data_IF_795749587297
#
_entry.id   IF_795749587297
#
_cell.length_a   1.000
_cell.length_b   1.000
_cell.length_c   1.000
_cell.angle_alpha   90.00
_cell.angle_beta   90.00
_cell.angle_gamma   90.00
#
_symmetry.space_group_name_H-M   'P 1'
#
loop_
_entity.id
_entity.type
_entity.pdbx_description
1 polymer ?
#
# COMPACT_ATOMS: atom_id res chain seq x y z
N UNK A 1 15.06 21.79 29.59
CA UNK A 1 16.65 21.82 29.89
C UNK A 1 17.50 20.71 29.83
N UNK A 2 18.02 20.41 28.86
CA UNK A 2 19.18 19.51 29.01
C UNK A 2 20.14 19.61 30.11
N UNK A 3 20.53 19.17 30.95
CA UNK A 3 21.62 19.84 31.42
C UNK A 3 22.64 19.08 31.07
N UNK A 4 23.90 19.95 30.71
CA UNK A 4 24.88 19.72 29.75
C UNK A 4 25.79 18.63 30.44
N UNK A 5 25.74 18.77 31.77
CA UNK A 5 26.97 17.65 33.00
C UNK A 5 26.71 16.44 32.79
N UNK A 6 25.11 16.04 33.20
CA UNK A 6 25.03 14.97 33.04
C UNK A 6 24.01 14.14 31.74
N UNK A 7 24.87 13.35 31.05
CA UNK A 7 24.48 12.12 30.12
C UNK A 7 22.64 11.87 30.48
N UNK A 8 22.09 11.61 29.51
CA UNK A 8 20.57 10.98 29.74
C UNK A 8 20.52 10.33 28.92
N UNK A 9 19.44 9.28 29.09
CA UNK A 9 19.37 8.04 28.36
C UNK A 9 17.92 8.22 28.28
N UNK A 10 17.13 9.08 27.67
CA UNK A 10 15.70 8.77 27.54
C UNK A 10 15.08 7.63 26.59
N UNK A 11 14.21 6.65 26.95
CA UNK A 11 13.50 5.23 25.94
C UNK A 11 12.00 5.89 26.31
N UNK A 12 11.39 5.46 24.96
CA UNK A 12 10.18 5.58 25.32
C UNK A 12 9.74 4.43 24.32
N UNK A 13 8.48 3.85 24.69
CA UNK A 13 7.57 2.39 24.32
C UNK A 13 6.20 3.09 23.96
N UNK A 14 5.85 3.18 22.74
CA UNK A 14 4.11 3.21 22.50
C UNK A 14 3.56 2.66 21.56
N UNK A 15 2.50 2.14 21.71
CA UNK A 15 1.66 1.54 21.38
C UNK A 15 0.31 2.02 21.20
N UNK A 16 -0.29 2.51 19.61
CA UNK A 16 -1.72 2.81 19.57
C UNK A 16 -2.64 1.66 18.81
N UNK A 17 -3.98 1.73 18.75
CA UNK A 17 -4.97 1.04 18.21
C UNK A 17 -5.85 1.66 17.93
N UNK A 18 -6.22 1.35 16.85
CA UNK A 18 -7.08 2.09 16.32
C UNK A 18 -8.23 0.96 15.68
N UNK A 19 -9.59 1.03 15.93
CA UNK A 19 -10.37 -0.08 15.53
C UNK A 19 -11.70 1.32 14.45
N UNK A 20 -11.87 0.18 13.39
CA UNK A 20 -13.15 1.14 12.33
C UNK A 20 -13.84 -0.05 12.19
N UNK A 21 -15.18 0.62 12.41
CA UNK A 21 -16.32 -0.68 12.16
C UNK A 21 -17.76 -0.19 11.93
N UNK A 22 -18.26 -0.28 11.15
CA UNK A 22 -19.37 0.43 10.03
C UNK A 22 -19.77 -0.02 8.93
N UNK A 23 -20.09 1.11 8.26
CA UNK A 23 -20.49 1.21 7.08
C UNK A 23 -19.71 2.42 6.45
N UNK A 24 -19.81 2.53 5.13
CA UNK A 24 -19.70 3.86 4.77
C UNK A 24 -20.32 3.68 3.12
N UNK A 25 -20.22 4.97 2.54
CA UNK A 25 -20.90 4.71 0.90
C UNK A 25 -20.22 4.46 -0.03
N UNK A 26 -20.08 3.29 -0.96
CA UNK A 26 -19.61 3.16 -2.26
C UNK A 26 -20.05 3.58 -3.31
N UNK A 27 -19.89 4.43 -3.99
CA UNK A 27 -20.56 4.93 -5.25
C UNK A 27 -19.93 4.24 -6.50
N UNK A 28 -20.99 3.26 -7.35
CA UNK A 28 -19.82 2.89 -8.22
C UNK A 28 -21.14 2.98 -9.81
N UNK A 29 -20.55 3.22 -10.89
CA UNK A 29 -21.47 3.35 -12.05
C UNK A 29 -21.59 2.21 -12.93
N UNK A 30 -22.66 1.71 -13.49
CA UNK A 30 -22.51 0.64 -14.24
C UNK A 30 -22.99 1.19 -15.90
N UNK A 31 -21.64 0.85 -16.75
CA UNK A 31 -21.85 1.57 -18.06
C UNK A 31 -22.77 0.91 -18.91
N UNK A 32 -23.49 1.06 -19.16
CA UNK A 32 -24.15 -0.09 -20.55
C UNK A 32 -24.54 1.19 -21.93
N UNK A 33 -24.28 0.70 -22.72
CA UNK A 33 -24.05 1.37 -23.86
C UNK A 33 -25.21 2.52 -24.16
N UNK A 34 -26.10 2.97 -23.37
CA UNK A 34 -27.06 4.21 -23.69
C UNK A 34 -27.66 4.75 -22.10
N UNK A 35 -27.02 3.93 -20.81
CA UNK A 35 -27.27 4.07 -19.42
C UNK A 35 -26.25 3.97 -18.75
N UNK A 36 -26.51 5.17 -18.35
CA UNK A 36 -24.71 5.40 -17.45
C UNK A 36 -25.96 5.35 -15.86
N UNK A 37 -26.14 4.27 -15.27
CA UNK A 37 -26.73 4.45 -13.82
C UNK A 37 -25.79 3.77 -12.41
N UNK A 38 -26.02 5.48 -11.83
CA UNK A 38 -25.13 5.24 -10.49
C UNK A 38 -25.80 4.61 -9.40
N UNK A 39 -24.80 4.05 -8.79
CA UNK A 39 -25.71 3.95 -7.81
C UNK A 39 -24.81 4.11 -6.06
N UNK A 40 -25.46 3.68 -5.08
CA UNK A 40 -24.83 3.96 -3.49
C UNK A 40 -24.92 2.56 -2.90
N UNK A 41 -23.92 1.97 -2.17
CA UNK A 41 -23.56 0.57 -1.75
C UNK A 41 -23.32 0.87 -0.08
N UNK A 42 -23.66 0.27 0.51
CA UNK A 42 -22.87 0.04 1.58
C UNK A 42 -21.10 -1.09 1.82
N UNK A 43 -20.60 -0.25 1.81
CA UNK A 43 -19.37 -0.85 1.63
C UNK A 43 -19.31 -1.08 3.48
N UNK A 44 -18.86 -2.78 4.18
CA UNK A 44 -18.69 -2.96 5.19
C UNK A 44 -17.35 -2.36 5.68
N UNK A 45 -17.30 -1.67 6.68
CA UNK A 45 -16.06 -1.10 7.54
C UNK A 45 -15.55 -2.11 8.14
N UNK A 46 -14.16 -2.90 8.52
CA UNK A 46 -14.09 -3.76 9.87
C UNK A 46 -12.51 -3.42 9.62
N UNK A 47 -11.80 -2.66 10.02
CA UNK A 47 -10.01 -2.16 10.18
C UNK A 47 -9.47 -2.35 11.12
N UNK A 48 -8.20 -2.54 11.74
CA UNK A 48 -7.59 -2.53 12.49
C UNK A 48 -6.30 -2.18 12.17
N UNK A 49 -6.08 -0.77 12.82
CA UNK A 49 -4.51 -0.46 12.50
C UNK A 49 -3.60 -0.61 14.34
N UNK A 50 -2.82 -1.34 14.17
CA UNK A 50 -1.67 -1.36 15.17
C UNK A 50 -0.80 -0.42 14.93
N UNK A 51 0.17 0.50 16.29
CA UNK A 51 1.33 1.10 15.99
C UNK A 51 1.69 0.63 17.05
N UNK A 52 3.24 0.44 16.81
CA UNK A 52 4.43 -0.05 17.38
C UNK A 52 5.20 0.57 17.29
N UNK A 53 6.13 1.36 18.80
CA UNK A 53 7.18 2.76 18.32
C UNK A 53 7.81 2.21 19.47
N UNK A 54 9.03 2.14 19.13
CA UNK A 54 10.29 2.29 20.31
C UNK A 54 11.53 3.81 19.99
N UNK A 55 11.50 4.41 21.23
CA UNK A 55 12.56 5.31 20.84
C UNK A 55 13.51 5.41 22.07
N UNK A 56 14.95 5.56 21.30
CA UNK A 56 15.77 5.66 22.43
C UNK A 56 16.91 6.88 22.17
N UNK A 57 17.34 7.77 23.17
CA UNK A 57 18.27 8.73 22.93
C UNK A 57 19.55 8.75 23.66
N UNK A 58 20.51 9.27 23.14
CA UNK A 58 21.69 9.84 24.00
C UNK A 58 22.14 11.06 24.42
N UNK A 59 21.92 12.26 25.25
CA UNK A 59 22.19 13.20 25.43
C UNK A 59 23.24 13.21 25.84
N UNK A 60 24.28 13.93 25.74
CA UNK A 60 25.36 14.20 26.39
C UNK A 60 26.06 15.78 25.62
N UNK A 61 26.74 16.08 26.59
CA UNK A 61 27.20 17.80 26.23
C UNK A 61 27.84 18.21 25.11
N UNK A 62 28.28 17.70 24.11
CA UNK A 62 28.49 17.28 23.20
C UNK A 62 27.77 17.48 21.90
N UNK A 63 26.26 16.83 22.17
CA UNK A 63 25.48 16.48 21.21
C UNK A 63 24.38 15.65 21.85
N UNK A 64 23.53 14.47 20.59
CA UNK A 64 22.34 13.77 20.95
C UNK A 64 22.63 12.71 19.31
N UNK A 65 22.46 11.95 20.07
CA UNK A 65 22.21 9.76 19.07
C UNK A 65 20.56 9.75 19.52
N UNK A 66 19.78 9.01 18.52
CA UNK A 66 18.63 8.51 18.24
C UNK A 66 18.53 7.82 17.79
N UNK A 67 17.53 6.68 18.25
CA UNK A 67 17.10 5.32 17.15
C UNK A 67 16.23 5.15 17.74
N UNK A 68 14.88 4.74 16.73
CA UNK A 68 13.71 4.55 16.41
C UNK A 68 13.31 3.31 15.36
N UNK A 69 12.53 2.70 16.31
CA UNK A 69 11.73 1.42 15.33
C UNK A 69 10.56 1.34 15.34
N UNK A 70 9.81 1.93 14.35
CA UNK A 70 7.98 1.72 14.05
C UNK A 70 7.65 0.71 13.49
N UNK A 71 6.82 -0.08 13.81
CA UNK A 71 6.00 -0.83 13.20
C UNK A 71 4.53 -0.65 12.97
N UNK A 72 3.99 -0.43 11.98
CA UNK A 72 2.58 -0.62 11.62
C UNK A 72 1.76 -1.29 11.03
N UNK A 73 1.30 -2.25 11.75
CA UNK A 73 -0.12 -3.25 11.22
C UNK A 73 -1.20 -2.91 10.54
N UNK A 74 -1.52 -3.39 9.72
CA UNK A 74 -3.39 -2.49 9.01
C UNK A 74 -3.73 -3.85 8.95
N UNK A 75 -4.86 -4.27 9.26
CA UNK A 75 -5.79 -6.04 9.29
C UNK A 75 -7.18 -5.48 8.67
N UNK A 76 -7.58 -5.50 7.82
CA UNK A 76 -8.95 -5.60 7.14
C UNK A 76 -9.82 -7.00 7.41
N UNK A 77 -10.34 -6.96 8.47
CA UNK A 77 -11.06 -8.13 8.72
C UNK A 77 -12.71 -7.74 7.54
N UNK A 78 -12.90 -6.87 6.84
CA UNK A 78 -14.32 -7.08 5.53
C UNK A 78 -13.21 -7.04 4.36
N UNK A 79 -12.18 -8.24 4.09
CA UNK A 79 -11.71 -8.41 3.53
C UNK A 79 -12.52 -8.07 1.69
N UNK A 80 -13.87 -8.35 1.27
CA UNK A 80 -14.53 -8.24 0.43
C UNK A 80 -16.13 -8.19 0.67
N UNK A 81 -17.17 -7.75 -0.12
CA UNK A 81 -18.51 -7.44 -0.05
C UNK A 81 -18.62 -8.26 -1.52
N UNK A 82 -20.32 -8.97 -1.87
CA UNK A 82 -20.40 -8.93 -3.04
C UNK A 82 -22.04 -7.66 -3.02
N UNK A 83 -22.31 -7.15 -3.88
CA UNK A 83 -23.56 -6.68 -4.23
C UNK A 83 -24.34 -7.12 -5.23
N UNK A 84 -25.72 -7.25 -5.18
CA UNK A 84 -26.56 -7.11 -6.32
C UNK A 84 -26.57 -5.99 -7.21
N UNK A 85 -26.03 -6.43 -8.63
CA UNK A 85 -26.57 -5.51 -9.54
C UNK A 85 -28.43 -5.19 -9.59
N UNK A 86 -28.57 -3.89 -9.34
CA UNK A 86 -30.36 -3.83 -8.98
C UNK A 86 -30.72 -3.78 -10.38
N UNK A 87 -29.67 -4.20 -11.79
CA UNK A 87 -30.04 -3.26 -13.08
C UNK A 87 -30.05 -4.93 -13.80
N UNK A 88 -29.72 -6.06 -13.23
CA UNK A 88 -30.05 -7.23 -14.17
C UNK A 88 -30.29 -8.39 -12.29
N UNK A 89 -31.38 -8.86 -12.68
CA UNK A 89 -31.88 -10.22 -12.72
C UNK A 89 -31.18 -11.13 -12.31
N UNK A 90 -30.54 -12.04 -13.39
CA UNK A 90 -29.48 -12.95 -13.24
C UNK A 90 -28.35 -12.51 -14.26
N UNK A 91 -27.34 -13.72 -14.10
CA UNK A 91 -25.86 -13.89 -14.76
C UNK A 91 -26.64 -14.38 -15.84
N UNK A 92 -25.76 -13.74 -17.25
CA UNK A 92 -25.87 -14.71 -18.28
C UNK A 92 -24.44 -14.33 -18.72
N UNK A 93 -24.34 -15.36 -19.64
CA UNK A 93 -22.92 -15.88 -20.64
C UNK A 93 -23.63 -15.69 -21.85
N UNK A 94 -24.72 -15.16 -22.00
CA UNK A 94 -25.21 -15.12 -23.82
C UNK A 94 -24.31 -13.63 -24.22
N UNK A 95 -23.66 -13.21 -25.01
CA UNK A 95 -22.65 -12.37 -25.84
C UNK A 95 -24.04 -11.34 -26.49
N UNK A 96 -25.05 -11.86 -26.71
CA UNK A 96 -26.41 -11.64 -27.95
C UNK A 96 -27.13 -10.42 -27.31
N UNK A 97 -27.32 -10.95 -25.68
CA UNK A 97 -28.05 -9.86 -24.89
C UNK A 97 -27.34 -8.81 -24.13
N UNK A 98 -27.95 -8.05 -24.01
CA UNK A 98 -28.05 -6.81 -23.37
C UNK A 98 -28.03 -7.28 -21.51
N UNK A 99 -26.98 -7.71 -21.18
CA UNK A 99 -27.42 -8.29 -19.87
C UNK A 99 -25.53 -8.43 -19.18
N UNK A 100 -25.08 -8.49 -18.31
CA UNK A 100 -24.06 -7.98 -17.49
C UNK A 100 -23.99 -9.30 -16.41
N UNK A 101 -23.11 -8.97 -15.39
CA UNK A 101 -23.51 -9.94 -14.08
C UNK A 101 -24.91 -9.59 -12.92
N UNK A 102 -25.19 -10.49 -12.87
CA UNK A 102 -26.25 -10.03 -11.38
C UNK A 102 -25.58 -9.28 -10.40
N UNK A 103 -24.19 -10.05 -9.94
CA UNK A 103 -23.43 -9.94 -8.47
C UNK A 103 -22.24 -8.89 -9.09
N UNK A 104 -21.57 -8.23 -8.44
CA UNK A 104 -20.60 -8.04 -8.32
C UNK A 104 -19.31 -8.38 -7.42
N UNK A 105 -18.06 -8.89 -6.90
CA UNK A 105 -17.77 -8.53 -5.57
C UNK A 105 -16.54 -7.35 -5.64
N UNK A 106 -16.50 -7.10 -4.44
CA UNK A 106 -15.85 -5.89 -4.64
C UNK A 106 -14.74 -5.95 -3.34
N UNK A 107 -13.52 -6.18 -3.51
CA UNK A 107 -12.38 -5.84 -2.47
C UNK A 107 -11.91 -5.06 -2.31
N UNK A 108 -12.06 -5.23 -0.94
CA UNK A 108 -11.75 -3.91 -0.16
C UNK A 108 -10.10 -3.54 0.61
N UNK A 109 -9.29 -2.62 1.05
CA UNK A 109 -7.74 -2.41 1.04
C UNK A 109 -7.05 -3.77 1.82
N UNK A 110 -6.36 -4.23 1.31
CA UNK A 110 -6.03 -5.65 1.65
C UNK A 110 -4.95 -5.03 3.37
N UNK A 111 -4.64 -6.56 3.81
CA UNK A 111 -3.90 -5.97 4.73
C UNK A 111 -2.10 -5.66 4.41
N UNK A 112 -1.83 -5.06 5.01
CA UNK A 112 -0.74 -4.94 5.26
C UNK A 112 0.24 -4.41 6.54
N UNK A 113 1.94 -3.98 5.86
CA UNK A 113 2.87 -4.00 6.90
C UNK A 113 3.70 -3.14 6.59
N UNK A 114 3.96 -2.19 7.53
CA UNK A 114 5.10 -1.50 7.44
C UNK A 114 6.01 -0.92 8.94
N UNK A 115 7.26 -1.42 8.63
CA UNK A 115 8.70 -1.21 9.22
C UNK A 115 9.49 -0.62 9.02
N UNK A 116 9.78 0.33 9.83
CA UNK A 116 11.13 1.04 9.85
C UNK A 116 11.63 1.43 10.95
N UNK A 117 13.03 0.98 10.72
CA UNK A 117 14.26 1.74 11.69
C UNK A 117 14.50 3.01 11.47
N UNK A 118 14.89 3.99 12.03
CA UNK A 118 16.28 5.03 12.14
C UNK A 118 17.29 5.35 13.31
N UNK A 119 18.11 5.51 13.03
CA UNK A 119 19.40 6.30 13.67
C UNK A 119 19.92 7.53 13.22
N UNK A 120 20.08 8.75 14.35
CA UNK A 120 20.87 9.86 14.12
C UNK A 120 21.31 10.02 14.70
N UNK A 121 21.99 11.18 14.41
CA UNK A 121 23.06 12.54 15.58
C UNK A 121 22.91 13.81 15.22
N UNK A 122 23.53 14.33 16.27
CA UNK A 122 23.43 15.76 16.09
C UNK A 122 24.80 16.18 17.24
N UNK A 123 26.20 16.55 16.42
CA UNK A 123 27.08 16.74 17.40
C UNK A 123 27.24 18.69 17.08
N UNK A 124 27.42 18.94 18.58
CA UNK A 124 28.17 20.51 18.62
C UNK A 124 29.69 20.37 18.59
N UNK A 125 30.07 21.61 18.02
CA UNK A 125 31.66 21.84 18.43
C UNK A 125 31.62 23.24 18.26
N UNK A 126 33.01 23.49 18.70
CA UNK A 126 33.02 24.76 18.50
C UNK A 126 32.93 25.73 17.52
N UNK A 127 32.50 27.58 18.19
CA UNK A 127 32.32 28.25 16.80
C UNK A 127 30.95 27.97 16.44
N UNK A 128 29.91 27.74 17.04
CA UNK A 128 28.84 27.35 16.47
C UNK A 128 28.71 26.65 15.43
N UNK A 129 29.50 25.59 15.67
CA UNK A 129 29.56 24.13 14.49
C UNK A 129 28.52 23.29 14.74
N UNK A 130 27.44 22.86 14.23
CA UNK A 130 26.45 21.73 13.71
C UNK A 130 26.41 21.06 13.17
N UNK A 131 26.69 19.71 12.89
CA UNK A 131 26.91 18.55 12.03
C UNK A 131 25.58 17.29 13.05
N UNK A 132 24.85 17.35 11.92
CA UNK A 132 23.46 16.18 12.24
C UNK A 132 23.20 15.42 10.72
N UNK A 133 22.87 14.23 10.95
CA UNK A 133 23.01 13.13 10.34
C UNK A 133 21.59 12.25 10.51
N UNK A 134 20.87 11.49 10.17
CA UNK A 134 20.13 10.91 9.97
C UNK A 134 19.73 9.68 9.11
N UNK A 135 19.60 8.46 9.46
CA UNK A 135 19.31 7.60 8.21
C UNK A 135 18.28 6.53 8.55
N UNK A 136 17.44 6.29 7.91
CA UNK A 136 16.07 5.54 7.63
C UNK A 136 16.07 4.32 7.19
N UNK A 137 15.77 3.09 7.23
CA UNK A 137 15.37 2.16 6.43
C UNK A 137 14.01 1.72 6.81
N UNK A 138 13.18 1.34 5.98
CA UNK A 138 12.03 1.30 5.89
C UNK A 138 11.76 -0.57 4.89
N UNK A 139 10.39 -1.44 5.62
CA UNK A 139 10.03 -2.14 4.37
C UNK A 139 8.54 -2.33 4.61
N UNK A 140 7.80 -2.02 3.63
CA UNK A 140 6.70 -2.40 3.28
C UNK A 140 6.08 -3.89 2.58
N UNK A 141 5.57 -4.42 3.21
CA UNK A 141 4.10 -5.73 2.81
C UNK A 141 3.33 -5.28 2.44
N UNK A 142 2.50 -6.71 1.50
CA UNK A 142 1.88 -6.94 1.13
C UNK A 142 1.35 -8.47 0.66
N UNK A 143 0.87 -9.21 1.69
CA UNK A 143 0.60 -10.22 1.37
C UNK A 143 -0.81 -10.58 0.86
N UNK A 144 -1.34 -10.24 0.63
CA UNK A 144 -3.07 -10.73 0.40
C UNK A 144 -3.43 -11.80 -0.49
N UNK A 145 -4.35 -12.54 0.13
CA UNK A 145 -4.32 -13.30 -1.21
C UNK A 145 -5.21 -12.90 -2.22
N UNK A 146 -5.08 -13.21 -3.38
CA UNK A 146 -5.77 -13.19 -4.59
C UNK A 146 -6.87 -13.80 -4.71
N UNK A 147 -8.13 -13.15 -4.80
CA UNK A 147 -9.66 -13.72 -5.36
C UNK A 147 -9.86 -14.39 -6.97
N UNK A 148 -10.42 -14.80 -6.66
CA UNK A 148 -11.04 -15.73 -8.99
C UNK A 148 -11.49 -14.47 -8.94
N UNK A 149 -10.83 -14.27 -10.28
CA UNK A 149 -10.79 -13.59 -11.68
C UNK A 149 -13.05 -13.17 -11.43
N UNK A 150 -13.95 -13.96 -11.05
CA UNK A 150 -15.34 -13.76 -11.38
C UNK A 150 -15.86 -14.46 -10.11
N UNK A 151 -17.39 -14.47 -9.83
CA UNK A 151 -17.91 -15.34 -8.72
C UNK A 151 -19.41 -16.22 -9.91
N UNK A 152 -19.04 -15.49 -10.94
CA UNK A 152 -19.52 -16.16 -11.86
C UNK A 152 -19.56 -17.77 -12.54
N UNK A 153 -20.50 -18.97 -12.01
CA UNK A 153 -19.51 -19.98 -12.13
C UNK A 153 -19.74 -20.87 -13.17
N UNK A 154 -20.32 -20.14 -14.66
CA UNK A 154 -20.76 -20.49 -15.79
C UNK A 154 -19.12 -19.78 -16.51
N UNK A 155 -18.28 -19.36 -15.62
CA UNK A 155 -17.36 -18.16 -17.13
C UNK A 155 -16.33 -19.61 -16.95
N UNK A 156 -15.55 -20.00 -18.02
CA UNK A 156 -14.33 -21.03 -18.12
C UNK A 156 -13.39 -20.10 -18.80
N UNK A 157 -12.24 -20.43 -18.19
CA UNK A 157 -10.41 -19.42 -18.77
C UNK A 157 -10.46 -20.40 -20.25
N UNK A 158 -10.04 -19.80 -21.23
CA UNK A 158 -9.75 -20.37 -22.38
C UNK A 158 -8.80 -21.97 -22.39
N UNK A 159 -8.48 -22.42 -21.45
CA UNK A 159 -8.14 -23.78 -20.81
C UNK A 159 -9.23 -24.59 -20.21
N UNK A 160 -10.34 -24.03 -20.14
CA UNK A 160 -11.28 -25.06 -19.73
C UNK A 160 -11.25 -25.40 -18.03
N UNK A 161 -10.61 -23.84 -17.12
CA UNK A 161 -10.58 -24.08 -15.93
C UNK A 161 -11.47 -23.25 -15.97
N UNK A 162 -12.47 -23.31 -14.81
CA UNK A 162 -13.81 -22.53 -14.00
C UNK A 162 -12.53 -20.72 -13.22
N UNK A 163 -13.15 -19.91 -14.11
CA UNK A 163 -12.59 -18.50 -13.64
C UNK A 163 -13.04 -18.03 -12.36
N UNK A 164 -13.68 -18.99 -11.24
CA UNK A 164 -14.24 -18.63 -10.27
C UNK A 164 -13.45 -19.59 -9.11
N UNK A 165 -12.50 -20.25 -9.88
CA UNK A 165 -11.04 -20.84 -9.13
C UNK A 165 -10.07 -20.16 -9.04
N UNK A 166 -9.72 -20.24 -7.81
CA UNK A 166 -7.96 -19.87 -7.62
C UNK A 166 -7.14 -21.05 -8.53
N UNK A 167 -7.25 -21.94 -9.19
CA UNK A 167 -6.31 -22.40 -9.89
C UNK A 167 -7.09 -21.88 -11.16
N UNK A 168 -7.52 -20.83 -11.46
CA UNK A 168 -7.25 -20.06 -12.48
C UNK A 168 -6.23 -18.93 -12.57
N UNK A 169 -5.92 -18.45 -11.25
CA UNK A 169 -4.65 -17.61 -10.84
C UNK A 169 -3.12 -17.99 -11.55
N UNK A 170 -2.07 -17.04 -11.68
CA UNK A 170 -0.87 -16.88 -12.01
C UNK A 170 -0.40 -17.35 -10.91
N UNK A 171 -1.05 -17.08 -9.56
CA UNK A 171 -0.51 -17.25 -8.57
C UNK A 171 -1.52 -16.82 -7.03
N UNK A 172 -0.89 -16.96 -6.02
CA UNK A 172 -1.86 -17.15 -5.01
C UNK A 172 -1.66 -16.05 -4.31
N UNK A 173 -1.14 -14.93 -4.19
CA UNK A 173 -0.72 -14.08 -3.35
C UNK A 173 -0.33 -13.30 -4.33
N UNK A 174 -0.28 -11.89 -3.78
CA UNK A 174 0.52 -10.30 -4.65
C UNK A 174 2.16 -10.51 -4.08
N UNK A 175 2.37 -11.23 -2.93
CA UNK A 175 3.61 -10.96 -2.24
C UNK A 175 4.72 -9.29 -2.29
N UNK A 176 3.60 -8.08 -2.29
CA UNK A 176 4.49 -7.28 -2.45
C UNK A 176 5.27 -6.70 -1.74
N UNK A 177 6.43 -6.13 -1.69
CA UNK A 177 7.99 -5.64 -0.98
C UNK A 177 8.03 -4.51 -1.68
N UNK A 178 7.49 -3.44 -0.74
CA UNK A 178 8.96 -2.07 -1.08
C UNK A 178 9.79 -1.54 0.26
N UNK A 179 10.88 -1.58 -0.30
CA UNK A 179 12.16 -0.99 0.46
C UNK A 179 12.23 0.40 0.22
N UNK A 180 12.54 0.77 1.58
CA UNK A 180 12.89 2.27 1.28
C UNK A 180 14.30 2.29 2.13
N UNK A 181 14.90 3.46 1.71
CA UNK A 181 15.97 4.25 2.44
C UNK A 181 16.32 5.56 2.38
N UNK A 182 16.42 6.43 3.67
CA UNK A 182 16.58 7.92 3.32
C UNK A 182 17.66 8.26 3.63
N UNK A 183 18.57 9.15 3.98
CA UNK A 183 19.40 9.59 4.29
C UNK A 183 19.94 11.20 4.35
N UNK A 184 20.18 11.75 5.56
CA UNK A 184 19.87 13.21 5.74
C UNK A 184 21.05 13.54 6.03
N UNK A 185 22.10 14.60 5.67
CA UNK A 185 22.78 15.42 6.51
C UNK A 185 22.64 16.51 6.62
N UNK A 186 23.09 17.16 7.84
CA UNK A 186 22.72 18.72 7.74
C UNK A 186 24.21 19.54 8.79
N UNK A 187 25.01 20.49 7.93
CA UNK A 187 26.17 21.16 8.42
C UNK A 187 25.66 22.73 8.41
N UNK A 188 26.08 23.51 9.89
CA UNK A 188 25.82 24.57 10.13
C UNK A 188 26.98 25.23 10.71
N UNK A 189 27.47 26.19 10.44
CA UNK A 189 28.59 26.90 10.90
C UNK A 189 29.01 28.33 11.10
N UNK A 190 29.09 29.03 12.05
CA UNK A 190 29.70 30.45 12.14
C UNK A 190 31.25 30.49 12.05
N UNK A 191 32.00 30.60 11.78
CA UNK A 191 33.67 30.27 12.26
C UNK A 191 33.99 31.38 12.51
N UNK A 192 33.87 32.29 11.68
CA UNK A 192 34.36 34.22 12.27
C UNK A 192 32.77 34.86 12.36
N UNK A 193 33.00 35.95 12.82
CA UNK A 193 31.99 36.98 12.63
C UNK A 193 31.68 37.90 11.34
N UNK A 194 29.93 37.55 10.86
CA UNK A 194 29.59 37.66 10.11
C UNK A 194 29.48 36.65 8.57
N UNK A 195 30.24 35.55 9.20
CA UNK A 195 30.17 34.15 8.24
C UNK A 195 29.30 33.20 8.68
N UNK A 196 28.45 33.23 8.17
CA UNK A 196 27.65 31.85 8.46
C UNK A 196 27.63 30.48 7.06
N UNK A 197 27.57 29.36 7.52
CA UNK A 197 27.54 28.67 5.87
C UNK A 197 26.81 27.24 6.73
N UNK A 198 26.02 26.89 5.68
CA UNK A 198 25.15 25.61 5.90
C UNK A 198 25.41 24.96 4.44
N UNK A 199 25.46 23.61 4.50
CA UNK A 199 25.42 22.48 4.02
C UNK A 199 24.04 21.36 4.56
N UNK A 200 23.59 20.78 3.55
CA UNK A 200 22.41 20.05 3.30
C UNK A 200 22.59 19.26 2.25
N UNK A 201 22.61 17.50 2.94
CA UNK A 201 22.45 16.75 1.54
C UNK A 201 21.28 15.54 2.20
N UNK A 202 20.35 15.71 1.14
CA UNK A 202 18.96 14.69 1.13
C UNK A 202 19.14 13.50 -0.04
N UNK A 203 19.04 12.04 0.36
CA UNK A 203 18.78 11.30 -0.12
C UNK A 203 17.51 10.37 -0.08
N UNK A 204 16.55 10.00 -1.25
CA UNK A 204 15.66 8.77 -0.90
C UNK A 204 15.27 7.84 -1.83
N UNK A 205 14.92 6.55 -1.45
CA UNK A 205 15.39 5.91 -1.91
C UNK A 205 14.34 4.97 -1.75
N UNK A 206 13.47 4.14 -2.87
CA UNK A 206 12.51 3.50 -3.16
C UNK A 206 12.46 2.25 -3.98
N UNK A 207 12.38 1.44 -3.79
CA UNK A 207 12.53 0.26 -4.06
C UNK A 207 11.69 -0.68 -4.19
N UNK A 208 10.83 -0.69 -5.53
CA UNK A 208 9.67 -2.08 -4.98
C UNK A 208 10.58 -3.43 -5.86
N UNK A 209 10.64 -4.29 -4.58
CA UNK A 209 11.14 -5.71 -4.75
C UNK A 209 9.71 -5.97 -5.37
N UNK A 210 8.50 -6.20 -5.56
CA UNK A 210 7.63 -6.89 -5.97
C UNK A 210 8.01 -7.77 -7.25
N UNK A 211 7.46 -9.24 -7.13
CA UNK A 211 7.40 -9.88 -8.64
C UNK A 211 7.00 -9.16 -9.51
N UNK A 212 6.94 -9.12 -10.75
CA UNK A 212 5.85 -8.99 -11.91
C UNK A 212 5.13 -10.05 -11.88
N UNK A 213 3.60 -9.76 -11.56
CA UNK A 213 2.69 -10.72 -12.15
C UNK A 213 2.14 -10.56 -13.47
N UNK A 214 1.95 -11.45 -14.21
CA UNK A 214 1.23 -11.39 -15.84
C UNK A 214 0.07 -11.75 -15.32
N UNK A 215 -0.99 -11.45 -15.99
CA UNK A 215 -2.27 -11.71 -15.81
C UNK A 215 -2.78 -12.12 -17.55
N UNK A 216 -2.91 -13.12 -17.92
CA UNK A 216 -3.36 -13.81 -19.35
C UNK A 216 -4.31 -13.92 -20.43
N UNK A 217 -5.46 -12.99 -19.51
CA UNK A 217 -6.37 -13.66 -20.12
C UNK A 217 -7.50 -12.33 -19.34
N UNK A 218 -8.50 -11.93 -20.54
CA UNK A 218 -9.06 -10.74 -19.93
C UNK A 218 -11.06 -10.93 -20.70
N UNK A 219 -11.73 -10.35 -19.93
CA UNK A 219 -12.99 -10.89 -20.38
C UNK A 219 -13.30 -9.47 -21.17
N UNK A 220 -13.66 -9.79 -22.62
CA UNK A 220 -14.08 -8.45 -23.43
C UNK A 220 -15.42 -7.62 -23.08
N UNK A 221 -16.14 -7.99 -22.49
CA UNK A 221 -17.31 -7.36 -22.09
C UNK A 221 -17.72 -8.00 -20.87
N UNK A 222 -17.48 -7.61 -19.20
CA UNK A 222 -17.99 -7.85 -18.32
C UNK A 222 -18.38 -8.97 -18.18
N UNK A 223 -17.63 -10.22 -17.61
CA UNK A 223 -18.22 -11.28 -17.56
C UNK A 223 -18.99 -12.24 -18.35
N UNK A 224 -19.08 -12.21 -19.09
CA UNK A 224 -19.40 -12.71 -20.84
C UNK A 224 -18.78 -13.81 -21.56
N UNK A 225 -17.45 -13.05 -21.70
CA UNK A 225 -16.53 -14.32 -22.53
C UNK A 225 -15.32 -13.32 -21.89
N UNK A 226 -14.17 -14.81 -22.21
CA UNK A 226 -13.01 -14.38 -21.77
C UNK A 226 -11.93 -14.48 -23.06
N UNK A 227 -11.36 -13.27 -23.05
CA UNK A 227 -10.37 -13.19 -24.45
C UNK A 227 -8.80 -12.87 -24.31
N UNK A 228 -7.89 -13.63 -24.35
CA UNK A 228 -6.73 -14.18 -24.09
C UNK A 228 -6.35 -12.77 -24.92
N UNK A 229 -5.68 -11.80 -24.21
CA UNK A 229 -4.98 -11.15 -24.49
C UNK A 229 -3.14 -11.43 -24.36
N UNK A 230 -2.18 -11.32 -25.15
CA UNK A 230 -1.15 -11.03 -25.17
C UNK A 230 -0.22 -9.85 -24.32
N UNK A 231 0.30 -10.32 -22.84
CA UNK A 231 1.11 -8.88 -22.13
C UNK A 231 2.30 -8.92 -22.71
N UNK A 232 2.31 -7.24 -22.80
CA UNK A 232 3.48 -6.45 -23.35
C UNK A 232 4.30 -6.14 -22.45
N UNK A 233 5.74 -5.62 -22.08
CA UNK A 233 6.22 -5.33 -21.39
C UNK A 233 5.78 -4.12 -20.72
N UNK A 234 5.20 -3.29 -21.74
CA UNK A 234 4.73 -2.09 -20.43
C UNK A 234 3.20 -2.22 -20.28
N UNK A 235 2.66 -3.33 -20.80
CA UNK A 235 1.03 -3.72 -20.06
C UNK A 235 1.70 -5.18 -19.82
N UNK A 236 1.37 -5.57 -18.60
CA UNK A 236 1.90 -7.13 -17.98
C UNK A 236 0.43 -7.69 -17.98
N UNK A 237 -0.57 -6.94 -17.61
CA UNK A 237 -1.77 -7.61 -17.57
C UNK A 237 -2.73 -7.83 -18.82
N UNK A 238 -1.84 -7.32 -20.24
CA UNK A 238 -2.75 -7.62 -21.65
C UNK A 238 -3.62 -7.06 -22.20
N UNK A 239 -3.69 -5.80 -21.26
CA UNK A 239 -5.50 -4.94 -21.60
C UNK A 239 -4.55 -3.73 -21.43
N UNK A 240 -4.98 -2.97 -22.29
CA UNK A 240 -4.28 -1.66 -22.54
C UNK A 240 -4.99 -0.40 -21.54
N UNK A 241 -5.95 -0.75 -21.15
CA UNK A 241 -6.33 -0.08 -19.68
C UNK A 241 -5.92 -0.43 -18.58
N UNK A 242 -5.44 -1.11 -17.99
CA UNK A 242 -4.67 -1.65 -16.35
C UNK A 242 -3.31 -1.13 -15.97
N UNK A 243 -3.55 0.19 -15.86
CA UNK A 243 -2.42 0.79 -14.91
C UNK A 243 -2.73 0.58 -13.38
N UNK A 244 -2.31 -0.44 -12.58
CA UNK A 244 -2.40 -0.66 -11.07
C UNK A 244 -1.03 -0.22 -10.91
N UNK A 245 -0.53 0.54 -10.37
CA UNK A 245 0.89 1.05 -9.87
C UNK A 245 0.50 0.67 -8.38
#
# INVERSE_FOLDING_TARGET
>A
RINPENPTFPAVVSYLREHKSGYRTLTGGNVRAQVNPSYEVPEPLNELTQDFGLRAAYNFGAGHLHAAFNRNLYNNRAETFVIDDPFQAFDSVNTSTVGGPSRARFINTPDNEASTASAGFLLKFARQTRLGGDLAVGRWTQDAAFYPYTINTAILTPTGVRADSLSALPQKSFDGKINTTMLNFTFSSRPVKGLALRAGFRSYDLTNKTKRIIITGDTAVSDRAWTVVTPTADNPYGHATANVY
#
